data_IF_552691328365
#
_entry.id   IF_552691328365
#
_cell.length_a   1.000
_cell.length_b   1.000
_cell.length_c   1.000
_cell.angle_alpha   90.00
_cell.angle_beta   90.00
_cell.angle_gamma   90.00
#
_symmetry.space_group_name_H-M   'P 1'
#
loop_
_entity.id
_entity.type
_entity.pdbx_description
1 polymer ?
#
# COMPACT_ATOMS: atom_id res chain seq x y z
N UNK A 1 87.03 -23.49 -20.20
CA UNK A 1 87.31 -24.74 -20.03
C UNK A 1 86.91 -24.64 -18.87
N UNK A 2 85.59 -25.83 -18.61
CA UNK A 2 84.87 -27.11 -18.91
C UNK A 2 83.26 -26.73 -18.65
N UNK A 3 82.07 -26.77 -19.47
CA UNK A 3 81.07 -26.85 -19.09
C UNK A 3 80.77 -28.16 -18.00
N UNK A 4 79.80 -27.95 -17.56
CA UNK A 4 78.84 -29.27 -17.34
C UNK A 4 77.20 -28.90 -16.88
N UNK A 5 76.88 -28.34 -17.97
CA UNK A 5 75.04 -28.65 -18.19
C UNK A 5 74.87 -30.45 -17.53
N UNK A 6 73.71 -30.15 -17.14
CA UNK A 6 72.65 -31.17 -17.18
C UNK A 6 72.50 -32.90 -17.23
N UNK A 7 71.44 -32.99 -16.26
CA UNK A 7 71.05 -34.29 -16.28
C UNK A 7 71.02 -35.54 -14.86
N UNK A 8 70.40 -36.04 -14.20
CA UNK A 8 69.19 -36.81 -14.60
C UNK A 8 68.76 -37.21 -13.28
N UNK A 9 67.08 -37.14 -13.02
CA UNK A 9 66.42 -38.52 -12.62
C UNK A 9 66.57 -38.81 -11.06
N UNK A 10 65.79 -38.23 -10.26
CA UNK A 10 64.75 -39.51 -9.19
C UNK A 10 63.98 -38.58 -8.94
N UNK A 11 62.61 -38.81 -9.92
CA UNK A 11 61.39 -39.51 -10.00
C UNK A 11 61.05 -39.90 -8.61
N UNK A 12 60.03 -39.67 -7.67
CA UNK A 12 59.26 -39.75 -6.58
C UNK A 12 59.11 -39.60 -5.38
N UNK A 13 58.46 -38.42 -5.46
CA UNK A 13 57.76 -37.35 -4.49
C UNK A 13 56.57 -36.56 -4.46
N UNK A 14 55.65 -37.83 -5.23
CA UNK A 14 54.25 -36.98 -5.76
C UNK A 14 53.59 -37.43 -3.92
N UNK A 15 53.71 -36.00 -3.03
CA UNK A 15 53.14 -36.11 -2.03
C UNK A 15 52.32 -34.54 -2.27
N UNK A 16 51.25 -34.93 -3.40
CA UNK A 16 50.57 -33.74 -2.75
C UNK A 16 49.99 -33.80 -1.71
N UNK A 17 50.02 -32.27 -1.48
CA UNK A 17 49.84 -32.10 0.23
C UNK A 17 47.99 -31.89 -0.08
N UNK A 18 47.25 -33.28 0.40
CA UNK A 18 45.64 -33.08 -0.05
C UNK A 18 45.30 -32.15 1.12
N UNK A 19 45.16 -31.08 0.74
CA UNK A 19 44.47 -29.88 1.39
C UNK A 19 43.25 -30.64 1.94
N UNK A 20 42.87 -30.60 3.20
CA UNK A 20 41.63 -31.39 3.98
C UNK A 20 40.94 -30.37 2.88
N UNK A 21 39.80 -30.94 1.97
CA UNK A 21 38.42 -29.94 1.72
C UNK A 21 37.63 -29.53 3.33
N UNK A 22 38.40 -28.40 3.87
CA UNK A 22 37.47 -28.54 5.09
C UNK A 22 35.92 -27.87 4.99
N UNK A 23 35.28 -28.84 4.85
CA UNK A 23 33.71 -29.01 4.50
C UNK A 23 33.40 -27.69 5.62
N UNK A 24 33.44 -26.85 5.46
CA UNK A 24 33.42 -25.58 6.42
C UNK A 24 31.95 -26.10 7.03
N UNK A 25 31.62 -26.68 7.81
CA UNK A 25 30.51 -27.00 8.62
C UNK A 25 29.88 -26.06 9.07
N UNK A 26 28.52 -26.00 8.06
CA UNK A 26 27.36 -24.88 8.60
C UNK A 26 26.60 -24.92 9.88
N UNK A 27 27.30 -24.19 11.06
CA UNK A 27 27.08 -24.32 12.25
C UNK A 27 25.25 -23.88 12.22
N UNK A 28 24.78 -24.68 13.15
CA UNK A 28 23.06 -24.64 13.10
C UNK A 28 22.47 -23.03 13.37
N UNK A 29 24.04 -22.30 14.32
CA UNK A 29 24.01 -20.87 14.38
C UNK A 29 24.11 -19.69 13.49
N UNK A 30 25.19 -20.15 12.35
CA UNK A 30 25.21 -19.43 10.77
C UNK A 30 23.66 -19.76 10.24
N UNK A 31 23.03 -20.81 10.50
CA UNK A 31 21.64 -20.81 9.29
C UNK A 31 20.73 -20.13 10.29
N UNK A 32 20.79 -20.51 11.18
CA UNK A 32 19.69 -19.62 12.17
C UNK A 32 19.92 -18.02 11.86
N UNK A 33 21.21 -17.68 12.23
CA UNK A 33 20.81 -15.69 11.89
C UNK A 33 20.85 -15.52 10.22
N UNK A 34 20.71 -16.07 9.32
CA UNK A 34 20.40 -16.11 7.98
C UNK A 34 18.96 -16.30 7.87
N UNK A 35 18.30 -17.21 8.74
CA UNK A 35 16.63 -17.35 8.78
C UNK A 35 16.53 -16.22 9.21
N UNK A 36 16.96 -15.35 10.34
CA UNK A 36 16.79 -13.81 10.51
C UNK A 36 16.67 -13.17 10.20
N UNK A 37 18.20 -12.71 9.30
CA UNK A 37 18.21 -11.93 8.17
C UNK A 37 17.07 -11.68 7.19
N UNK A 38 16.61 -12.88 6.77
CA UNK A 38 15.73 -13.35 5.70
C UNK A 38 14.44 -12.89 6.09
N UNK A 39 14.39 -13.26 7.65
CA UNK A 39 12.58 -12.25 8.55
C UNK A 39 12.55 -11.20 8.14
N UNK A 40 14.06 -10.84 8.68
CA UNK A 40 14.20 -9.08 8.62
C UNK A 40 13.95 -8.81 7.10
N UNK A 41 14.34 -8.91 6.11
CA UNK A 41 14.86 -8.73 4.70
C UNK A 41 12.98 -8.31 4.46
N UNK A 42 12.19 -9.68 4.67
CA UNK A 42 10.74 -10.26 4.16
C UNK A 42 9.91 -8.88 4.95
N UNK A 43 10.18 -8.75 6.36
CA UNK A 43 9.35 -7.63 6.91
C UNK A 43 10.02 -5.83 6.74
N UNK A 44 10.58 -5.89 6.41
CA UNK A 44 11.35 -4.52 5.57
C UNK A 44 10.94 -3.80 4.66
N UNK A 45 10.88 -5.28 3.27
CA UNK A 45 9.89 -5.57 2.01
C UNK A 45 8.56 -5.04 2.35
N UNK A 46 7.49 -5.86 2.96
CA UNK A 46 6.50 -5.24 3.24
C UNK A 46 5.98 -3.98 4.16
N UNK A 47 6.84 -3.19 4.89
CA UNK A 47 7.07 -2.36 5.71
C UNK A 47 6.82 -0.95 4.33
N UNK A 48 8.09 -1.28 3.67
CA UNK A 48 8.24 -0.61 2.59
C UNK A 48 6.84 -0.61 1.64
N UNK A 49 6.52 -1.39 0.97
CA UNK A 49 5.03 -1.57 0.14
C UNK A 49 4.05 -0.97 1.02
N UNK A 50 3.56 -1.09 2.58
CA UNK A 50 2.71 -0.58 3.13
C UNK A 50 2.77 1.13 3.11
N UNK A 51 3.99 1.33 3.08
CA UNK A 51 4.56 2.97 3.39
C UNK A 51 4.13 3.83 2.03
N UNK A 52 4.49 2.94 0.89
CA UNK A 52 3.86 3.18 -0.26
C UNK A 52 2.66 3.41 -0.31
N UNK A 53 1.74 1.85 -0.07
CA UNK A 53 0.44 2.00 -0.55
C UNK A 53 -0.13 3.08 0.43
N UNK A 54 0.09 3.41 1.73
CA UNK A 54 0.06 4.29 2.57
C UNK A 54 0.15 5.81 2.05
N UNK A 55 0.90 5.93 1.19
CA UNK A 55 1.52 7.56 0.59
C UNK A 55 0.35 7.48 -0.96
N UNK A 56 -0.15 6.39 -1.36
CA UNK A 56 -0.86 6.66 -2.11
C UNK A 56 -2.51 6.88 -1.59
N UNK A 57 -2.81 6.03 -0.66
CA UNK A 57 -3.87 6.33 -0.03
C UNK A 57 -4.31 7.49 0.34
N UNK A 58 -3.46 8.41 0.99
CA UNK A 58 -2.93 9.81 1.46
C UNK A 58 -3.13 10.68 0.43
N UNK A 59 -2.66 10.52 -0.87
CA UNK A 59 -2.89 11.43 -1.85
C UNK A 59 -4.56 10.92 -2.20
N UNK A 60 -4.40 10.21 -2.44
CA UNK A 60 -6.33 9.93 -2.91
C UNK A 60 -7.21 10.74 -2.21
N UNK A 61 -6.77 11.10 -0.78
CA UNK A 61 -7.62 11.55 0.26
C UNK A 61 -8.13 13.23 -0.25
N UNK A 62 -7.33 14.16 -0.82
CA UNK A 62 -7.90 14.73 -1.38
C UNK A 62 -8.66 14.96 -2.49
N UNK A 63 -8.27 14.37 -3.29
CA UNK A 63 -9.74 13.89 -4.44
C UNK A 63 -10.57 13.99 -3.89
N UNK A 64 -10.62 12.32 -3.10
CA UNK A 64 -11.87 11.93 -2.37
C UNK A 64 -12.98 13.43 -1.93
N UNK A 65 -11.76 14.30 -0.52
CA UNK A 65 -12.78 15.46 -0.08
C UNK A 65 -13.58 16.34 -0.95
N UNK A 66 -12.54 16.55 -1.97
CA UNK A 66 -12.94 17.53 -2.76
C UNK A 66 -14.51 17.18 -3.84
N UNK A 67 -13.99 15.18 -4.24
CA UNK A 67 -15.34 14.94 -4.55
C UNK A 67 -16.77 15.04 -3.49
N UNK A 68 -17.02 14.23 -2.28
CA UNK A 68 -17.44 15.01 -1.03
C UNK A 68 -18.02 16.29 -1.44
N UNK A 69 -17.10 17.21 -1.38
CA UNK A 69 -17.75 18.54 -0.92
C UNK A 69 -18.83 18.59 -2.54
N UNK A 70 -18.06 18.73 -3.81
CA UNK A 70 -18.42 19.09 -5.02
C UNK A 70 -20.18 18.66 -4.98
N UNK A 71 -20.15 16.59 -4.79
CA UNK A 71 -21.09 16.03 -4.93
C UNK A 71 -22.17 16.57 -3.79
N UNK A 72 -22.23 17.03 -2.58
CA UNK A 72 -22.93 18.26 -1.87
C UNK A 72 -23.56 18.78 -1.97
N UNK A 73 -22.51 19.85 -2.26
CA UNK A 73 -22.99 21.19 -3.36
C UNK A 73 -24.10 21.11 -4.71
N UNK A 74 -23.74 19.83 -5.39
CA UNK A 74 -24.57 19.38 -5.94
C UNK A 74 -25.92 18.78 -5.84
N UNK A 75 -25.81 18.08 -4.97
CA UNK A 75 -27.23 18.00 -3.51
C UNK A 75 -28.38 18.68 -3.55
N UNK A 76 -27.21 19.46 -2.98
CA UNK A 76 -28.02 20.79 -2.22
C UNK A 76 -28.86 21.39 -3.08
N UNK A 77 -28.03 22.20 -4.63
CA UNK A 77 -28.70 22.46 -5.41
C UNK A 77 -29.55 22.05 -5.94
N UNK A 78 -29.91 20.53 -6.56
CA UNK A 78 -30.61 19.74 -6.96
C UNK A 78 -32.04 19.68 -6.26
N UNK A 79 -31.79 19.66 -4.73
CA UNK A 79 -32.59 19.84 -3.63
C UNK A 79 -33.70 21.18 -3.67
N UNK A 80 -32.40 22.07 -3.91
CA UNK A 80 -32.89 23.43 -3.76
C UNK A 80 -34.66 23.47 -5.40
N UNK A 81 -33.75 23.09 -6.37
CA UNK A 81 -34.45 23.22 -7.07
C UNK A 81 -35.55 22.24 -7.27
N UNK A 82 -35.49 21.08 -6.61
CA UNK A 82 -36.74 20.58 -6.44
C UNK A 82 -37.87 21.03 -5.62
N UNK A 83 -37.16 21.72 -4.62
CA UNK A 83 -38.04 22.61 -3.57
C UNK A 83 -39.04 23.26 -4.45
N UNK A 84 -38.38 24.48 -4.92
CA UNK A 84 -39.00 25.40 -6.01
C UNK A 84 -39.93 24.90 -6.91
N UNK A 85 -39.93 23.87 -7.61
CA UNK A 85 -40.12 23.28 -8.76
C UNK A 85 -41.68 22.48 -7.97
N UNK A 86 -41.77 21.94 -6.59
CA UNK A 86 -42.79 21.13 -6.08
C UNK A 86 -43.36 22.47 -5.03
N UNK A 87 -42.96 23.89 -4.92
CA UNK A 87 -43.92 25.04 -4.17
C UNK A 87 -44.54 25.36 -5.73
N UNK A 88 -43.93 25.51 -6.87
CA UNK A 88 -44.80 25.71 -8.10
C UNK A 88 -46.29 24.81 -8.36
N UNK A 89 -45.61 23.85 -8.21
CA UNK A 89 -46.76 22.75 -8.62
C UNK A 89 -48.08 22.96 -7.30
N UNK A 90 -46.97 23.14 -6.33
CA UNK A 90 -48.56 23.48 -4.88
C UNK A 90 -49.80 24.39 -5.38
N UNK A 91 -49.20 25.40 -6.27
CA UNK A 91 -49.93 27.05 -6.49
C UNK A 91 -50.72 25.94 -7.45
N UNK A 92 -50.39 25.31 -8.35
CA UNK A 92 -51.43 25.07 -9.68
C UNK A 92 -51.35 23.03 -9.85
N UNK A 93 -52.05 22.49 -8.87
CA UNK A 93 -51.66 21.08 -8.89
C UNK A 93 -52.24 20.45 -10.27
N UNK A 94 -53.03 20.82 -10.91
CA UNK A 94 -53.46 20.29 -12.30
C UNK A 94 -52.82 20.62 -13.31
N UNK A 95 -51.96 21.44 -13.20
CA UNK A 95 -50.66 21.44 -14.35
C UNK A 95 -50.12 20.56 -14.56
N UNK A 96 -50.12 20.00 -15.59
CA UNK A 96 -49.35 18.46 -16.29
C UNK A 96 -47.71 19.16 -16.81
N UNK A 97 -47.56 20.56 -17.24
CA UNK A 97 -46.31 20.74 -17.18
C UNK A 97 -45.83 20.71 -15.83
N UNK A 98 -46.13 21.67 -15.10
CA UNK A 98 -45.52 21.94 -13.64
C UNK A 98 -45.19 19.93 -13.00
N UNK A 99 -46.01 18.92 -12.86
CA UNK A 99 -46.34 17.92 -12.18
C UNK A 99 -45.07 17.46 -13.03
N UNK A 100 -44.77 17.49 -14.50
CA UNK A 100 -43.42 16.83 -15.32
C UNK A 100 -41.85 17.05 -14.63
N UNK A 101 -42.11 18.73 -15.00
CA UNK A 101 -41.13 19.50 -14.18
C UNK A 101 -40.55 19.13 -12.77
N UNK A 102 -41.69 19.16 -11.91
CA UNK A 102 -41.39 18.82 -10.44
C UNK A 102 -40.63 17.16 -10.22
N UNK A 103 -41.41 16.31 -11.03
CA UNK A 103 -41.12 14.78 -11.15
C UNK A 103 -39.67 14.97 -11.54
N UNK A 104 -39.15 15.71 -12.74
CA UNK A 104 -37.76 15.51 -13.18
C UNK A 104 -37.08 15.89 -12.27
N UNK A 105 -37.23 17.10 -11.97
CA UNK A 105 -36.42 17.79 -10.24
C UNK A 105 -36.00 16.67 -9.10
N UNK A 106 -37.31 15.96 -9.14
CA UNK A 106 -37.65 15.63 -7.53
C UNK A 106 -36.06 14.10 -8.12
N UNK A 107 -36.20 13.79 -9.46
CA UNK A 107 -35.68 12.32 -9.84
C UNK A 107 -34.10 12.69 -9.80
N UNK A 108 -33.87 13.40 -10.28
CA UNK A 108 -32.08 14.59 -10.39
C UNK A 108 -32.09 14.79 -8.65
N UNK A 109 -32.78 15.33 -8.19
CA UNK A 109 -32.40 15.12 -6.63
C UNK A 109 -31.81 14.22 -5.70
N UNK A 110 -32.91 13.19 -6.36
CA UNK A 110 -32.41 11.61 -5.88
C UNK A 110 -31.38 11.03 -6.04
N UNK A 111 -30.54 11.48 -7.08
CA UNK A 111 -29.70 10.84 -8.08
C UNK A 111 -28.54 11.70 -7.35
N UNK A 112 -28.59 12.87 -7.69
CA UNK A 112 -27.43 13.64 -6.55
C UNK A 112 -27.23 13.49 -5.19
N UNK A 113 -28.60 13.14 -4.41
CA UNK A 113 -28.02 13.07 -2.92
C UNK A 113 -27.65 11.73 -3.27
N UNK A 114 -27.93 10.58 -3.91
CA UNK A 114 -27.15 8.84 -3.55
C UNK A 114 -25.75 9.15 -4.30
N UNK A 115 -25.14 9.93 -5.14
CA UNK A 115 -23.87 10.28 -5.65
C UNK A 115 -23.05 11.23 -3.90
N UNK A 116 -23.52 11.82 -3.31
CA UNK A 116 -23.01 12.69 -2.26
C UNK A 116 -23.08 11.30 -1.22
N UNK A 117 -23.70 10.46 -1.35
CA UNK A 117 -23.67 10.13 0.34
C UNK A 117 -22.59 8.75 -0.19
N UNK A 118 -22.79 8.10 -1.64
CA UNK A 118 -21.53 7.49 -2.32
C UNK A 118 -20.31 8.18 -1.83
N UNK A 119 -19.58 9.05 -2.01
CA UNK A 119 -18.75 9.67 -1.91
C UNK A 119 -18.32 10.15 -0.55
N UNK A 120 -19.24 10.44 0.18
CA UNK A 120 -19.16 10.28 2.14
C UNK A 120 -18.36 9.20 2.25
N UNK A 121 -19.64 7.94 1.64
CA UNK A 121 -18.88 6.44 1.82
C UNK A 121 -17.44 6.04 1.88
N UNK A 122 -17.25 6.42 0.55
CA UNK A 122 -15.52 6.38 -0.06
C UNK A 122 -15.10 6.68 0.72
N UNK A 123 -15.15 8.52 1.24
CA UNK A 123 -14.03 9.06 1.98
C UNK A 123 -13.92 8.28 3.46
N UNK A 124 -14.84 7.75 3.89
CA UNK A 124 -14.70 7.19 4.96
C UNK A 124 -14.31 5.83 5.33
N UNK A 125 -14.00 4.97 4.10
CA UNK A 125 -13.56 4.31 3.85
C UNK A 125 -12.03 4.45 3.35
N UNK A 126 -11.73 4.93 2.76
CA UNK A 126 -10.50 5.58 2.46
C UNK A 126 -9.77 5.64 3.82
N UNK A 127 -10.28 6.78 4.66
CA UNK A 127 -10.22 6.83 6.10
C UNK A 127 -9.81 5.47 6.94
N UNK A 128 -11.04 4.59 7.25
CA UNK A 128 -10.47 3.66 7.78
C UNK A 128 -9.25 2.50 7.45
N UNK A 129 -9.00 2.81 5.89
CA UNK A 129 -7.59 1.78 5.46
C UNK A 129 -6.75 2.42 5.39
N UNK A 130 -6.77 3.70 5.32
CA UNK A 130 -5.45 4.74 6.22
C UNK A 130 -5.37 4.19 7.07
N UNK A 131 -5.88 4.77 8.14
CA UNK A 131 -5.70 4.18 9.83
C UNK A 131 -5.57 2.93 10.02
N UNK A 132 -6.11 1.51 9.13
CA UNK A 132 -5.37 0.16 9.70
C UNK A 132 -4.12 0.06 8.74
N UNK A 133 -3.94 0.40 7.59
CA UNK A 133 -2.57 0.72 7.43
C UNK A 133 -1.52 0.97 8.25
N UNK A 134 -1.70 2.17 8.96
CA UNK A 134 -1.08 3.03 10.01
C UNK A 134 -0.60 2.20 11.00
N UNK A 135 -1.98 0.99 12.03
CA UNK A 135 -1.72 -0.15 12.73
C UNK A 135 -0.66 -0.59 12.12
N UNK A 136 -0.80 -1.47 11.36
CA UNK A 136 -0.54 -2.40 10.71
C UNK A 136 1.17 -2.04 10.16
N UNK A 137 1.70 -0.66 10.24
CA UNK A 137 2.75 -0.17 10.18
C UNK A 137 3.83 -0.11 10.99
N UNK A 138 2.81 -0.01 12.52
CA UNK A 138 3.40 0.56 13.68
C UNK A 138 3.87 -1.29 13.90
N UNK A 139 2.78 -1.96 14.10
CA UNK A 139 2.87 -3.10 14.78
C UNK A 139 4.10 -3.94 13.63
N UNK A 140 4.57 -3.88 12.65
CA UNK A 140 5.52 -3.94 11.61
C UNK A 140 7.06 -3.88 12.07
N UNK A 141 7.09 -2.30 12.36
CA UNK A 141 7.92 -1.47 12.89
C UNK A 141 8.76 -2.23 14.05
N UNK A 142 7.44 -2.20 15.52
CA UNK A 142 7.80 -2.79 16.77
C UNK A 142 8.44 -4.05 16.58
N UNK A 143 8.00 -5.17 15.35
CA UNK A 143 8.46 -6.24 15.15
C UNK A 143 9.69 -6.14 14.92
N UNK A 144 10.49 -5.27 14.11
CA UNK A 144 11.69 -5.18 13.21
C UNK A 144 12.41 -4.60 14.50
N UNK A 145 11.78 -3.76 15.69
CA UNK A 145 12.88 -3.17 16.78
C UNK A 145 13.07 -4.61 17.89
N UNK A 146 11.97 -5.31 17.78
CA UNK A 146 12.39 -6.68 18.20
C UNK A 146 13.20 -7.83 18.19
N UNK A 147 13.21 -7.67 16.60
CA UNK A 147 14.79 -8.47 16.17
C UNK A 147 15.84 -8.88 16.38
N UNK A 148 16.58 -9.80 16.89
CA UNK A 148 18.07 -10.05 16.92
C UNK A 148 18.59 -9.45 15.78
N UNK A 149 19.56 -8.30 15.35
CA UNK A 149 19.65 -7.53 14.48
C UNK A 149 18.82 -6.17 13.93
N UNK A 150 18.13 -5.94 14.10
CA UNK A 150 17.22 -4.85 13.75
C UNK A 150 17.85 -3.19 14.13
N UNK A 151 19.50 -3.58 15.16
CA UNK A 151 19.87 -2.68 16.21
C UNK A 151 21.36 -2.08 15.36
N UNK A 152 22.03 -3.21 14.28
CA UNK A 152 22.87 -2.42 13.58
C UNK A 152 23.32 -1.02 12.96
N UNK A 153 22.11 -0.50 12.64
CA UNK A 153 22.05 0.97 11.69
C UNK A 153 21.74 2.52 12.42
N UNK A 154 22.68 1.96 13.54
CA UNK A 154 22.68 3.39 14.59
C UNK A 154 23.57 3.90 14.61
#
# INVERSE_FOLDING_TARGET
MKIKTIQTLALLGLLSVAMPLTAQVVSRDSLNTLKEQKESIELNKRLNERKTELAKLENELDGATRDVEKTAEQAQRSADDNQKNAERLGGDPQDKKLARRAGNSASGARKDAKRARKASDHLDDLRKDIESLKRKIADDEAKLANMPGGSSSR
#
